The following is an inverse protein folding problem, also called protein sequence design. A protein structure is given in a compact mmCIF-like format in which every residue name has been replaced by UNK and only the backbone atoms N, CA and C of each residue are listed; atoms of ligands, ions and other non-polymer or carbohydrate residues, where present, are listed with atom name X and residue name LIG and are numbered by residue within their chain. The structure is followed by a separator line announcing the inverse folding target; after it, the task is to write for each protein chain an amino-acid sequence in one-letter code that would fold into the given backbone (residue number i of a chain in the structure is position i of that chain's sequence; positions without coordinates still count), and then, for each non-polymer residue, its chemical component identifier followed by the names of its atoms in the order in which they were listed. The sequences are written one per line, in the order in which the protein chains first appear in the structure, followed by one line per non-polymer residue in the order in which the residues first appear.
data_IF_002472290573
#
_entry.id   IF_002472290573
#
_cell.length_a   1.000
_cell.length_b   1.000
_cell.length_c   1.000
_cell.angle_alpha   90.00
_cell.angle_beta   90.00
_cell.angle_gamma   90.00
#
_symmetry.space_group_name_H-M   'P 1'
#
loop_
_entity.id
_entity.type
_entity.pdbx_description
1 polymer ?
#
# COMPACT_ATOMS: atom_id res chain seq x y z
N UNK A 1 20.64 -49.62 3.39
CA UNK A 1 21.60 -49.07 4.16
C UNK A 1 21.87 -47.84 3.03
N UNK A 2 20.75 -46.69 3.09
CA UNK A 2 20.92 -45.34 2.78
C UNK A 2 19.95 -44.66 2.86
N UNK A 3 20.23 -43.58 4.37
CA UNK A 3 18.92 -43.16 5.13
C UNK A 3 19.87 -42.67 6.25
N UNK A 4 20.46 -41.28 6.02
CA UNK A 4 20.87 -41.06 7.07
C UNK A 4 21.85 -39.57 6.57
N UNK A 5 21.31 -39.10 6.14
CA UNK A 5 22.13 -37.76 5.55
C UNK A 5 21.29 -36.45 5.29
N UNK A 6 20.07 -36.17 6.37
CA UNK A 6 19.17 -35.13 5.66
C UNK A 6 18.85 -34.40 7.28
N UNK A 7 19.39 -34.00 8.40
CA UNK A 7 18.59 -33.74 9.17
C UNK A 7 19.79 -32.43 9.84
N UNK A 8 21.26 -32.35 9.38
CA UNK A 8 21.69 -30.95 9.84
C UNK A 8 21.65 -29.73 9.42
N UNK A 9 21.03 -29.59 8.20
CA UNK A 9 20.87 -28.06 7.41
C UNK A 9 19.97 -27.58 8.27
N UNK A 10 19.19 -27.40 9.07
CA UNK A 10 18.21 -26.55 10.07
C UNK A 10 18.56 -25.79 10.95
N UNK A 11 19.38 -27.02 11.73
CA UNK A 11 20.37 -26.06 13.20
C UNK A 11 21.33 -25.39 13.19
N UNK A 12 22.08 -25.50 11.95
CA UNK A 12 23.17 -24.10 12.04
C UNK A 12 22.66 -22.92 11.57
N UNK A 13 21.30 -22.63 10.76
CA UNK A 13 21.01 -21.51 10.46
C UNK A 13 20.17 -20.50 11.96
N UNK A 14 19.99 -21.63 12.39
CA UNK A 14 18.92 -20.89 13.06
C UNK A 14 20.04 -19.97 14.93
N UNK A 15 21.06 -20.91 15.07
CA UNK A 15 21.82 -20.83 16.03
C UNK A 15 22.87 -19.46 15.57
N UNK A 16 23.15 -18.99 13.92
CA UNK A 16 24.17 -18.37 13.52
C UNK A 16 23.18 -16.97 13.66
N UNK A 17 22.17 -17.07 13.52
CA UNK A 17 20.85 -15.97 13.55
C UNK A 17 20.78 -15.12 15.27
N UNK A 18 21.00 -16.09 16.11
CA UNK A 18 20.49 -15.69 17.53
C UNK A 18 22.05 -14.88 18.03
N UNK A 19 22.76 -15.41 17.59
CA UNK A 19 24.27 -14.98 18.12
C UNK A 19 24.34 -14.09 16.84
N UNK A 20 24.07 -13.42 16.01
CA UNK A 20 23.93 -11.86 15.06
C UNK A 20 23.51 -10.89 16.03
N UNK A 21 21.72 -11.63 16.30
CA UNK A 21 21.11 -10.98 17.19
C UNK A 21 21.73 -10.28 18.61
N UNK A 22 21.86 -11.06 19.38
CA UNK A 22 22.76 -10.69 20.22
C UNK A 22 23.99 -9.85 20.22
N UNK A 23 24.77 -10.13 19.56
CA UNK A 23 26.20 -9.38 19.27
C UNK A 23 25.35 -7.79 18.61
N UNK A 24 24.60 -7.69 17.59
CA UNK A 24 23.88 -6.59 17.57
C UNK A 24 23.30 -5.89 18.22
N UNK A 25 22.76 -6.47 19.62
CA UNK A 25 21.99 -5.62 20.98
C UNK A 25 23.18 -5.49 21.38
N UNK A 26 23.95 -6.05 21.91
CA UNK A 26 25.50 -5.44 22.35
C UNK A 26 25.87 -4.40 21.94
N UNK A 27 26.24 -4.40 20.93
CA UNK A 27 26.98 -3.01 19.81
C UNK A 27 25.84 -1.67 20.09
N UNK A 28 24.56 -2.07 20.20
CA UNK A 28 23.69 -0.54 20.25
C UNK A 28 23.82 -0.45 21.66
N UNK A 29 23.66 -1.25 22.67
CA UNK A 29 23.80 -0.85 24.07
C UNK A 29 25.03 0.43 24.32
N UNK A 30 26.13 -0.45 23.92
CA UNK A 30 27.73 0.46 23.83
C UNK A 30 27.91 1.77 23.00
N UNK A 31 26.71 2.09 22.48
CA UNK A 31 26.47 3.11 20.77
C UNK A 31 26.29 4.02 21.91
N UNK A 32 26.78 5.33 21.62
CA UNK A 32 25.96 6.73 21.89
C UNK A 32 24.80 7.09 21.88
N UNK A 33 23.97 7.84 22.71
CA UNK A 33 22.66 7.81 22.36
C UNK A 33 22.50 8.53 20.82
N UNK A 34 23.04 9.62 20.42
CA UNK A 34 22.77 10.11 19.35
C UNK A 34 23.08 9.09 18.17
N UNK A 35 24.16 8.19 18.08
CA UNK A 35 24.50 7.35 17.16
C UNK A 35 23.47 6.58 17.32
N UNK A 36 22.81 5.79 18.48
CA UNK A 36 21.53 5.16 18.46
C UNK A 36 20.56 5.70 17.86
N UNK A 37 20.10 7.03 17.48
CA UNK A 37 18.76 8.21 16.96
C UNK A 37 19.52 7.57 15.75
N UNK A 38 20.21 8.33 15.32
CA UNK A 38 20.44 8.10 13.71
C UNK A 38 20.37 7.32 13.20
N UNK A 39 21.09 5.46 13.72
CA UNK A 39 20.86 4.55 13.33
C UNK A 39 18.94 4.29 12.88
N UNK A 40 18.46 4.37 14.17
CA UNK A 40 17.23 3.84 14.39
C UNK A 40 16.28 4.29 13.41
N UNK A 41 16.97 6.00 12.87
CA UNK A 41 15.75 6.46 11.73
C UNK A 41 16.61 6.04 9.94
N UNK A 42 17.71 5.80 10.20
CA UNK A 42 18.27 5.07 9.18
C UNK A 42 17.59 3.24 8.57
N UNK A 43 17.49 3.01 9.76
CA UNK A 43 16.52 1.58 9.83
C UNK A 43 15.27 1.79 9.23
N UNK A 44 14.18 2.81 10.23
CA UNK A 44 13.36 3.34 9.37
C UNK A 44 12.76 3.72 8.37
N UNK A 45 13.93 4.66 7.98
CA UNK A 45 13.51 5.46 6.90
C UNK A 45 13.93 3.84 5.51
N UNK A 46 15.04 3.03 5.23
CA UNK A 46 14.88 2.07 4.96
C UNK A 46 13.74 0.92 4.90
N UNK A 47 13.39 0.65 5.88
CA UNK A 47 12.01 0.30 6.02
C UNK A 47 11.15 0.34 5.47
N UNK A 48 10.77 1.81 5.50
CA UNK A 48 9.35 2.11 4.62
C UNK A 48 9.77 2.16 3.29
N UNK A 49 10.57 2.58 2.86
CA UNK A 49 11.36 2.09 0.91
C UNK A 49 11.21 1.14 0.53
N UNK A 50 11.77 -0.25 1.59
CA UNK A 50 11.76 -1.91 1.54
C UNK A 50 10.37 -2.03 0.92
N UNK A 51 8.95 -1.98 2.15
CA UNK A 51 7.71 -1.47 2.20
C UNK A 51 6.85 -0.82 0.26
N UNK A 52 7.39 0.29 0.15
CA UNK A 52 6.75 1.04 -0.99
C UNK A 52 7.58 -0.06 -2.04
N UNK A 53 8.50 -0.35 -2.47
CA UNK A 53 9.11 -1.41 -3.40
C UNK A 53 8.42 -2.22 -3.51
N UNK A 54 8.55 -3.24 -2.02
CA UNK A 54 7.31 -4.46 -2.18
C UNK A 54 6.05 -4.36 -2.45
N UNK A 55 5.33 -3.32 -2.04
CA UNK A 55 4.02 -2.73 -2.36
C UNK A 55 3.90 -2.36 -3.92
N UNK A 56 5.11 -2.45 -4.53
CA UNK A 56 5.06 -1.94 -5.88
C UNK A 56 4.87 -2.86 -6.96
N UNK A 57 5.76 -3.93 -6.51
CA UNK A 57 5.70 -4.98 -7.17
C UNK A 57 4.86 -6.84 -6.95
N UNK A 58 3.90 -6.39 -5.88
CA UNK A 58 2.76 -7.15 -6.00
C UNK A 58 1.70 -6.64 -6.43
N UNK A 59 1.58 -4.84 -6.66
CA UNK A 59 0.40 -4.50 -7.65
C UNK A 59 0.19 -4.90 -8.88
N UNK A 60 -1.24 -5.56 -9.39
CA UNK A 60 -1.88 -6.57 -9.96
C UNK A 60 -1.38 -5.34 -11.35
N UNK A 61 -1.91 -3.96 -11.19
CA UNK A 61 -2.17 -2.90 -12.43
C UNK A 61 -1.30 -1.73 -11.92
N UNK A 62 -0.97 -1.31 -12.93
CA UNK A 62 -0.28 0.01 -13.64
C UNK A 62 -1.09 0.85 -13.10
N UNK A 63 -0.47 1.84 -12.08
CA UNK A 63 -1.28 3.51 -11.94
C UNK A 63 -0.76 4.81 -12.76
N UNK A 64 -1.59 5.62 -13.12
CA UNK A 64 -1.46 6.67 -13.95
C UNK A 64 -1.74 8.02 -12.61
N UNK A 65 -0.80 8.47 -12.08
CA UNK A 65 -1.05 9.70 -11.70
C UNK A 65 -1.37 10.68 -12.64
N UNK A 66 -2.87 11.31 -11.70
CA UNK A 66 -4.09 12.09 -12.33
C UNK A 66 -4.67 13.01 -11.55
N UNK A 67 -5.23 13.83 -11.58
CA UNK A 67 -6.26 14.63 -10.86
C UNK A 67 -7.27 14.96 -11.97
N UNK A 68 -8.17 14.06 -11.01
CA UNK A 68 -9.68 14.25 -11.87
C UNK A 68 -10.44 14.18 -10.81
N UNK A 69 -11.09 15.27 -10.79
CA UNK A 69 -12.33 15.57 -10.22
C UNK A 69 -13.52 14.37 -10.31
N UNK A 70 -13.86 13.83 -8.87
CA UNK A 70 -14.93 12.74 -8.95
C UNK A 70 -15.97 13.04 -7.50
N UNK A 71 -16.84 12.92 -8.54
CA UNK A 71 -18.52 12.74 -7.79
C UNK A 71 -18.15 11.51 -6.90
N UNK A 72 -18.20 11.72 -5.46
CA UNK A 72 -18.25 10.87 -4.67
C UNK A 72 -19.22 10.74 -3.53
N UNK A 73 -20.20 9.47 -3.92
CA UNK A 73 -21.29 9.11 -3.15
C UNK A 73 -21.49 8.09 -1.99
N UNK A 74 -21.58 7.91 -0.85
CA UNK A 74 -22.06 6.98 -0.10
C UNK A 74 -23.87 6.98 -0.03
N UNK A 75 -23.90 6.19 1.09
CA UNK A 75 -25.52 5.85 1.46
C UNK A 75 -25.96 7.08 2.25
N UNK A 76 -25.59 7.87 2.60
CA UNK A 76 -26.11 9.21 3.03
C UNK A 76 -25.38 10.67 2.58
N UNK A 77 -24.18 10.82 2.21
CA UNK A 77 -23.40 11.82 1.61
C UNK A 77 -23.24 11.52 0.58
N UNK A 78 -22.65 13.30 -0.33
CA UNK A 78 -22.50 13.09 -1.89
C UNK A 78 -21.08 14.71 -1.41
N UNK A 79 -20.59 14.50 -2.02
CA UNK A 79 -18.88 15.21 -2.29
C UNK A 79 -18.01 15.12 -3.62
N UNK A 80 -17.83 16.35 -3.41
CA UNK A 80 -16.93 16.39 -4.85
C UNK A 80 -15.29 16.02 -4.23
N UNK A 81 -14.34 15.16 -4.88
CA UNK A 81 -12.95 14.96 -4.47
C UNK A 81 -12.02 15.09 -5.49
N UNK A 82 -10.85 14.96 -5.61
CA UNK A 82 -10.21 14.57 -6.71
C UNK A 82 -9.13 13.86 -6.38
N UNK A 83 -9.25 12.45 -7.36
CA UNK A 83 -9.05 11.44 -7.63
C UNK A 83 -7.02 11.99 -8.11
N UNK A 84 -6.08 11.16 -6.84
CA UNK A 84 -4.70 11.16 -7.46
C UNK A 84 -4.29 10.23 -8.35
N UNK A 85 -4.26 9.52 -8.18
CA UNK A 85 -4.04 8.11 -8.97
C UNK A 85 -5.31 6.56 -9.45
N UNK A 86 -4.92 6.46 -10.60
CA UNK A 86 -6.14 5.74 -10.95
C UNK A 86 -5.28 4.48 -11.72
N UNK A 87 -6.02 2.97 -11.75
CA UNK A 87 -5.38 1.84 -12.27
C UNK A 87 -6.85 1.37 -12.18
N UNK A 88 -6.91 -0.10 -13.18
CA UNK A 88 -8.14 -0.64 -13.63
C UNK A 88 -8.52 -1.30 -12.47
N UNK A 89 -7.65 -1.66 -11.29
CA UNK A 89 -8.25 -2.08 -9.94
C UNK A 89 -9.08 -1.15 -9.03
N UNK A 90 -8.51 -0.09 -8.99
CA UNK A 90 -8.59 1.00 -8.00
C UNK A 90 -7.80 2.51 -8.25
N UNK A 91 -8.75 3.56 -7.48
CA UNK A 91 -8.24 4.77 -7.14
C UNK A 91 -7.56 5.31 -6.05
N UNK A 92 -6.86 6.02 -5.51
CA UNK A 92 -6.93 6.77 -4.59
C UNK A 92 -7.64 8.34 -4.71
N UNK A 93 -8.25 8.63 -3.51
CA UNK A 93 -8.57 9.99 -3.62
C UNK A 93 -8.23 10.77 -2.51
N UNK A 94 -7.51 12.00 -2.95
CA UNK A 94 -7.55 12.85 -1.91
C UNK A 94 -8.94 13.13 -1.22
N UNK A 95 -9.04 13.20 0.28
CA UNK A 95 -9.73 13.44 0.87
C UNK A 95 -9.54 13.98 2.76
N UNK A 96 -10.20 15.06 3.33
CA UNK A 96 -10.22 14.93 4.67
C UNK A 96 -11.41 14.46 5.54
N UNK A 97 -12.40 13.75 5.07
CA UNK A 97 -13.62 13.44 5.04
C UNK A 97 -13.64 11.95 5.97
N UNK A 98 -14.57 11.23 7.32
CA UNK A 98 -14.06 10.32 7.90
C UNK A 98 -14.79 9.46 6.86
N UNK A 99 -13.88 8.24 6.38
CA UNK A 99 -14.07 7.39 6.06
C UNK A 99 -13.37 5.98 6.51
N UNK A 100 -14.06 4.75 6.81
CA UNK A 100 -13.29 3.67 7.14
C UNK A 100 -13.54 2.65 6.71
N UNK A 101 -11.80 1.68 6.71
CA UNK A 101 -12.01 0.17 5.81
C UNK A 101 -13.03 -0.20 5.50
N UNK A 102 -13.96 -1.07 4.35
CA UNK A 102 -14.92 -1.62 4.14
C UNK A 102 -15.81 -1.09 4.02
N UNK A 103 -15.31 0.68 4.39
CA UNK A 103 -17.19 1.27 3.71
C UNK A 103 -17.24 1.26 1.83
N UNK A 104 -18.76 1.14 1.68
CA UNK A 104 -18.85 1.03 0.12
C UNK A 104 -19.23 2.74 -0.17
N UNK A 105 -18.82 3.34 -1.59
CA UNK A 105 -18.70 3.80 -2.60
C UNK A 105 -19.35 3.75 -3.14
N UNK A 106 -19.73 4.88 -4.35
CA UNK A 106 -20.29 5.43 -5.33
C UNK A 106 -19.15 6.03 -6.03
N UNK A 107 -18.35 6.38 -7.32
CA UNK A 107 -17.66 7.54 -7.51
C UNK A 107 -18.15 7.44 -9.52
N UNK A 108 -18.35 8.53 -9.66
CA UNK A 108 -18.57 9.20 -10.79
C UNK A 108 -17.52 10.06 -11.09
N UNK A 109 -17.57 9.95 -12.43
CA UNK A 109 -16.07 10.64 -12.93
C UNK A 109 -15.99 10.57 -14.53
N UNK A 110 -14.78 11.63 -15.15
CA UNK A 110 -14.72 11.83 -16.67
C UNK A 110 -13.57 11.52 -16.76
N UNK A 111 -12.75 10.39 -17.97
CA UNK A 111 -11.56 10.65 -18.39
C UNK A 111 -11.60 11.22 -19.41
N UNK A 112 -10.37 12.02 -19.87
CA UNK A 112 -10.17 12.61 -21.21
C UNK A 112 -10.45 11.72 -22.73
N UNK A 113 -9.95 10.47 -22.14
CA UNK A 113 -10.05 9.53 -23.58
C UNK A 113 -11.33 8.48 -23.32
N UNK A 114 -12.44 9.06 -22.94
CA UNK A 114 -13.65 8.57 -22.39
C UNK A 114 -14.84 9.10 -22.31
N UNK A 115 -15.20 9.19 -23.85
CA UNK A 115 -16.98 10.12 -24.28
C UNK A 115 -17.80 10.52 -23.24
N UNK A 116 -18.07 9.17 -22.29
CA UNK A 116 -18.98 9.26 -21.46
C UNK A 116 -18.60 8.98 -19.78
N UNK A 117 -19.24 9.60 -18.88
CA UNK A 117 -19.12 9.70 -17.29
C UNK A 117 -18.90 8.54 -17.11
N UNK A 118 -18.03 7.73 -16.07
CA UNK A 118 -17.75 6.41 -15.33
C UNK A 118 -18.42 6.50 -14.29
N UNK A 119 -19.35 5.50 -13.89
CA UNK A 119 -19.88 4.90 -12.72
C UNK A 119 -19.26 3.86 -12.48
N UNK A 120 -18.64 3.69 -11.13
CA UNK A 120 -17.85 2.85 -10.74
C UNK A 120 -18.46 2.46 -8.99
N UNK A 121 -19.04 1.64 -8.88
CA UNK A 121 -18.73 1.22 -6.98
C UNK A 121 -17.78 0.50 -6.68
N UNK A 122 -17.51 0.92 -5.84
CA UNK A 122 -15.71 1.05 -4.84
C UNK A 122 -16.30 0.53 -3.17
N UNK A 123 -14.79 -0.45 -2.68
CA UNK A 123 -14.76 -0.46 -1.20
C UNK A 123 -13.77 0.31 -0.69
N UNK A 124 -13.26 0.83 0.08
CA UNK A 124 -12.51 1.76 0.83
C UNK A 124 -11.84 0.47 1.03
N UNK A 125 -10.37 0.36 1.18
CA UNK A 125 -9.44 -0.80 1.40
C UNK A 125 -8.32 -0.11 2.49
N UNK A 126 -8.24 0.59 2.35
CA UNK A 126 -7.06 2.10 2.98
C UNK A 126 -7.36 3.54 3.65
N UNK A 127 -6.83 3.72 4.31
CA UNK A 127 -7.15 5.40 5.34
C UNK A 127 -6.32 5.98 5.21
N UNK A 128 -5.45 7.12 5.19
CA UNK A 128 -4.26 7.63 5.17
C UNK A 128 -4.28 8.78 5.66
N UNK A 129 -3.80 9.35 6.40
CA UNK A 129 -3.71 11.10 6.40
C UNK A 129 -4.03 12.07 5.44
N UNK A 130 -4.06 11.55 3.97
CA UNK A 130 -3.72 12.23 2.86
C UNK A 130 -5.60 11.90 1.97
N UNK A 131 -5.71 10.62 2.21
CA UNK A 131 -7.03 10.14 1.40
C UNK A 131 -7.53 8.69 1.63
N UNK A 132 -8.00 8.31 0.72
CA UNK A 132 -8.93 7.27 0.89
C UNK A 132 -7.91 5.78 -0.70
N UNK A 133 -7.54 4.69 -0.22
CA UNK A 133 -7.41 3.62 -1.14
C UNK A 133 -8.79 3.26 -1.55
N UNK A 134 -9.32 3.68 -2.58
CA UNK A 134 -10.74 2.63 -2.98
C UNK A 134 -10.18 1.43 -4.14
N UNK A 135 -10.98 0.38 -3.52
CA UNK A 135 -10.67 -0.80 -5.10
C UNK A 135 -12.12 -0.94 -5.57
N UNK A 136 -12.27 -0.99 -6.74
CA UNK A 136 -13.20 -1.30 -7.28
C UNK A 136 -14.24 -2.63 -7.18
N UNK A 137 -15.58 -2.67 -7.07
CA UNK A 137 -16.33 -3.71 -7.28
C UNK A 137 -17.17 -4.12 -8.23
N UNK A 138 -18.09 -2.74 -8.58
CA UNK A 138 -18.82 -3.22 -9.41
C UNK A 138 -18.78 -1.74 -10.27
N UNK A 139 -19.68 -1.73 -11.56
CA UNK A 139 -19.86 -0.71 -12.53
C UNK A 139 -18.85 -0.49 -13.66
N UNK A 140 -18.96 0.59 -14.10
CA UNK A 140 -18.21 0.74 -15.56
C UNK A 140 -16.57 0.27 -15.50
N UNK A 141 -16.14 -0.49 -15.00
CA UNK A 141 -14.49 -0.96 -14.79
C UNK A 141 -14.21 -1.37 -16.09
N UNK A 142 -14.97 -1.44 -17.08
CA UNK A 142 -14.60 -2.24 -18.31
C UNK A 142 -14.15 -1.19 -19.47
N UNK A 143 -14.67 -0.05 -19.10
CA UNK A 143 -14.38 1.22 -19.39
C UNK A 143 -13.12 1.80 -19.35
N UNK A 144 -12.29 1.68 -18.14
CA UNK A 144 -10.98 2.03 -17.64
C UNK A 144 -10.35 1.12 -18.29
N UNK A 145 -9.91 1.16 -19.43
CA UNK A 145 -8.33 1.02 -20.87
C UNK A 145 -7.41 1.93 -20.36
N UNK A 146 -6.61 1.67 -18.88
CA UNK A 146 -5.69 2.22 -18.19
C UNK A 146 -4.36 1.76 -18.47
N UNK A 147 -4.08 1.57 -19.94
CA UNK A 147 -2.50 1.41 -20.25
C UNK A 147 -1.46 2.32 -19.50
#
# INVERSE_FOLDING_TARGET
MKQLDKVKDHTTKESDKSEITVRLIELILYMPEADQLSLLKNLQNKHTVEKRMHSEEMRTHSRKTSLIAADCSTDDVCFMNFIQNISNGGVFIETNAPFYVGQGLKLNFSLPEVEMPISIGGEVVRVDSRGIGVKFISGDIHKLDIN
#
